data_IF_206940648382
#
_entry.id   IF_206940648382
#
_cell.length_a   1.000
_cell.length_b   1.000
_cell.length_c   1.000
_cell.angle_alpha   90.00
_cell.angle_beta   90.00
_cell.angle_gamma   90.00
#
_symmetry.space_group_name_H-M   'P 1'
#
loop_
_entity.id
_entity.type
_entity.pdbx_description
1 polymer ?
#
# COMPACT_ATOMS: atom_id res chain seq x y z
N UNK A 1 -11.22 10.90 -33.28
CA UNK A 1 -10.89 10.59 -31.96
C UNK A 1 -9.92 9.92 -30.91
N UNK A 2 -8.36 10.10 -30.84
CA UNK A 2 -7.87 10.07 -30.79
C UNK A 2 -7.54 9.96 -29.45
N UNK A 3 -7.54 8.71 -28.84
CA UNK A 3 -7.39 8.57 -26.67
C UNK A 3 -5.84 8.76 -27.11
N UNK A 4 -5.69 9.56 -26.12
CA UNK A 4 -4.52 9.76 -25.27
C UNK A 4 -3.72 8.51 -24.52
N UNK A 5 -2.90 7.72 -25.34
CA UNK A 5 -2.38 7.00 -24.72
C UNK A 5 -1.21 7.75 -23.47
N UNK A 6 -1.84 7.63 -22.34
CA UNK A 6 -0.87 7.68 -21.23
C UNK A 6 0.52 7.49 -21.21
N UNK A 7 1.85 8.34 -21.83
CA UNK A 7 3.05 7.68 -22.11
C UNK A 7 3.10 8.09 -20.24
N UNK A 8 3.24 7.05 -19.65
CA UNK A 8 4.19 7.35 -18.75
C UNK A 8 5.65 7.20 -19.13
N UNK A 9 5.85 7.99 -18.94
CA UNK A 9 7.79 8.21 -19.32
C UNK A 9 8.21 7.01 -18.41
N UNK A 10 9.39 6.77 -19.20
CA UNK A 10 10.44 5.79 -18.56
C UNK A 10 11.04 5.83 -17.14
N UNK A 11 11.58 6.95 -16.79
CA UNK A 11 11.57 7.45 -15.22
C UNK A 11 10.54 6.74 -14.09
N UNK A 12 9.53 6.52 -14.51
CA UNK A 12 8.32 6.17 -13.32
C UNK A 12 8.72 4.80 -13.18
N UNK A 13 9.31 4.23 -13.83
CA UNK A 13 9.56 2.49 -14.23
C UNK A 13 10.74 2.50 -13.79
N UNK A 14 11.27 3.28 -12.83
CA UNK A 14 12.65 2.81 -12.29
C UNK A 14 12.65 3.42 -10.83
N UNK A 15 12.11 4.40 -10.43
CA UNK A 15 11.64 5.24 -9.28
C UNK A 15 10.96 4.24 -8.06
N UNK A 16 11.21 4.15 -6.85
CA UNK A 16 10.48 3.50 -5.46
C UNK A 16 9.05 4.10 -5.47
N UNK A 17 7.75 3.53 -5.26
CA UNK A 17 7.02 3.89 -5.00
C UNK A 17 6.22 5.07 -3.70
N UNK A 18 7.33 5.83 -3.60
CA UNK A 18 7.46 7.04 -2.75
C UNK A 18 7.06 7.80 -3.28
N UNK A 19 6.01 8.38 -1.92
CA UNK A 19 5.30 10.26 -2.24
C UNK A 19 6.32 11.14 -1.23
N UNK A 20 6.59 12.11 -1.31
CA UNK A 20 7.20 13.26 -0.72
C UNK A 20 6.71 13.91 0.17
N UNK A 21 5.29 13.66 -0.09
CA UNK A 21 4.46 13.83 1.16
C UNK A 21 4.56 12.63 2.43
N UNK A 22 4.39 13.53 3.74
CA UNK A 22 4.43 12.96 5.04
C UNK A 22 3.32 11.85 5.32
N UNK A 23 3.16 10.93 6.07
CA UNK A 23 2.18 10.05 6.79
C UNK A 23 1.48 11.33 7.35
N UNK A 24 1.17 12.28 7.87
CA UNK A 24 0.72 13.17 8.41
C UNK A 24 -0.45 13.57 7.79
N UNK A 25 -1.81 13.37 8.43
CA UNK A 25 -3.11 13.82 7.62
C UNK A 25 -4.18 12.97 6.94
N UNK A 26 -4.77 13.39 5.60
CA UNK A 26 -5.53 12.50 5.00
C UNK A 26 -4.74 12.20 4.23
N UNK A 27 -4.58 10.78 3.65
CA UNK A 27 -3.90 10.27 2.10
C UNK A 27 -4.90 10.95 0.77
N UNK A 28 -4.25 10.65 -0.08
CA UNK A 28 -4.93 11.17 -0.93
C UNK A 28 -5.52 9.37 -1.94
N UNK A 29 -7.14 9.39 -1.61
CA UNK A 29 -7.82 8.77 -2.19
C UNK A 29 -8.90 8.32 -3.45
N UNK A 30 -8.41 9.18 -4.42
CA UNK A 30 -8.96 9.45 -5.42
C UNK A 30 -8.77 7.69 -6.29
N UNK A 31 -9.69 6.85 -7.50
CA UNK A 31 -8.87 5.47 -7.75
C UNK A 31 -8.02 5.62 -8.21
N UNK A 32 -7.22 6.66 -9.11
CA UNK A 32 -6.33 6.43 -9.70
C UNK A 32 -5.05 6.19 -8.33
N UNK A 33 -5.54 7.54 -6.69
CA UNK A 33 -4.27 7.00 -5.89
C UNK A 33 -3.87 5.43 -5.40
N UNK A 34 -5.09 5.26 -5.16
CA UNK A 34 -5.63 3.63 -4.61
C UNK A 34 -5.06 2.53 -6.03
N UNK A 35 -5.33 2.52 -7.18
CA UNK A 35 -4.44 2.06 -8.12
C UNK A 35 -2.78 2.42 -8.10
N UNK A 36 -1.80 3.36 -8.06
CA UNK A 36 -0.68 3.99 -8.21
C UNK A 36 -0.60 4.41 -6.41
N UNK A 37 -0.97 3.67 -5.60
CA UNK A 37 -0.54 3.99 -4.23
C UNK A 37 0.93 4.15 -3.92
N UNK A 38 1.29 5.41 -3.74
CA UNK A 38 2.64 5.37 -2.84
C UNK A 38 2.49 5.45 -1.56
N UNK A 39 3.52 5.47 -0.78
CA UNK A 39 4.48 5.29 0.31
C UNK A 39 4.70 6.93 0.84
N UNK A 40 4.25 7.24 1.60
CA UNK A 40 4.49 8.63 2.40
C UNK A 40 5.55 8.56 3.44
N UNK A 41 6.04 9.67 3.35
CA UNK A 41 7.18 9.52 4.00
C UNK A 41 6.80 9.32 5.78
N UNK A 42 7.73 8.84 6.43
CA UNK A 42 7.52 8.86 7.58
C UNK A 42 7.65 10.25 8.37
N UNK A 43 6.81 10.59 9.30
CA UNK A 43 6.97 12.01 10.05
C UNK A 43 8.53 12.08 10.89
N UNK A 44 8.34 11.28 11.64
CA UNK A 44 10.19 10.80 12.11
C UNK A 44 11.32 10.81 11.43
N UNK A 45 11.29 11.31 10.23
CA UNK A 45 12.28 11.12 9.52
C UNK A 45 13.41 12.04 9.67
N UNK A 46 14.36 11.26 9.89
CA UNK A 46 15.86 11.78 10.68
C UNK A 46 15.82 12.12 11.76
N UNK A 47 15.31 11.11 12.86
CA UNK A 47 14.81 10.54 14.06
C UNK A 47 15.80 9.55 14.58
N UNK A 48 16.38 9.76 15.69
CA UNK A 48 17.94 8.39 15.73
C UNK A 48 16.90 7.17 16.26
N UNK A 49 16.94 6.15 15.37
CA UNK A 49 16.50 4.78 15.46
C UNK A 49 17.79 4.16 16.33
N UNK A 50 16.80 3.80 17.67
CA UNK A 50 17.19 2.75 18.66
C UNK A 50 17.07 1.20 18.19
N UNK A 51 17.81 0.41 17.83
CA UNK A 51 17.40 -0.85 16.77
C UNK A 51 17.28 -2.20 18.84
N UNK A 52 16.58 -2.92 18.57
CA UNK A 52 16.00 -3.37 20.01
C UNK A 52 16.71 -5.03 19.81
N UNK A 53 15.64 -5.57 19.02
CA UNK A 53 15.60 -6.85 18.65
C UNK A 53 15.47 -7.55 17.58
N UNK A 54 16.15 -8.44 16.83
CA UNK A 54 15.91 -9.16 15.26
C UNK A 54 14.41 -10.16 15.81
N UNK A 55 13.65 -9.46 14.94
CA UNK A 55 12.13 -10.10 15.05
C UNK A 55 12.59 -11.39 13.67
N UNK A 56 13.46 -11.16 12.89
CA UNK A 56 13.72 -11.96 11.56
C UNK A 56 13.80 -11.39 10.44
N UNK A 57 14.26 -12.53 9.99
CA UNK A 57 14.91 -12.49 8.56
C UNK A 57 14.18 -13.23 7.28
N UNK A 58 14.21 -12.65 5.90
CA UNK A 58 14.00 -13.76 4.75
C UNK A 58 14.59 -13.16 3.74
N UNK A 59 14.35 -13.82 2.38
CA UNK A 59 15.09 -13.36 1.06
C UNK A 59 14.95 -12.06 0.83
N UNK A 60 14.08 -10.92 0.93
CA UNK A 60 13.92 -9.67 0.88
C UNK A 60 14.54 -8.93 1.51
N UNK A 61 14.81 -9.39 3.00
CA UNK A 61 14.90 -8.40 4.44
C UNK A 61 15.41 -9.04 5.29
N UNK A 62 15.15 -8.12 6.81
CA UNK A 62 15.14 -8.23 8.29
C UNK A 62 14.61 -7.29 8.54
N UNK A 63 13.59 -7.68 9.35
CA UNK A 63 12.88 -7.06 10.56
C UNK A 63 13.50 -7.12 11.91
N UNK A 64 13.51 -5.59 12.06
CA UNK A 64 13.83 -5.41 13.64
C UNK A 64 12.62 -4.83 14.68
N UNK A 65 12.38 -4.99 15.64
CA UNK A 65 12.03 -4.22 16.81
C UNK A 65 12.89 -3.13 16.95
N UNK A 66 12.41 -1.69 16.84
CA UNK A 66 12.83 -0.51 16.93
C UNK A 66 11.93 0.40 17.61
N UNK A 67 12.66 1.13 18.53
CA UNK A 67 12.01 2.92 19.17
C UNK A 67 12.74 3.69 17.52
N UNK A 68 11.79 4.56 17.67
CA UNK A 68 12.32 5.76 17.17
C UNK A 68 12.14 6.84 17.64
N UNK A 69 12.74 8.25 17.99
CA UNK A 69 12.91 8.92 19.25
C UNK A 69 12.28 8.02 20.38
N UNK A 70 11.61 9.32 20.97
CA UNK A 70 11.43 8.80 22.43
C UNK A 70 9.46 7.76 22.25
N UNK A 71 9.37 7.01 21.29
CA UNK A 71 8.46 6.75 20.75
C UNK A 71 8.19 5.08 21.59
N UNK A 72 6.80 4.50 21.23
CA UNK A 72 6.38 2.93 21.54
C UNK A 72 7.00 2.36 20.31
N UNK A 73 8.04 0.81 20.71
CA UNK A 73 8.56 0.09 19.64
C UNK A 73 7.77 -0.24 18.55
N UNK A 74 8.48 -0.31 17.29
CA UNK A 74 7.81 -0.44 15.79
C UNK A 74 8.81 -1.77 15.34
N UNK A 75 7.80 -2.18 14.13
CA UNK A 75 8.40 -2.95 13.75
C UNK A 75 9.28 -2.20 12.33
N UNK A 76 10.39 -2.62 12.01
CA UNK A 76 11.22 -1.66 10.99
C UNK A 76 11.77 -2.97 10.25
N UNK A 77 11.62 -2.61 8.66
CA UNK A 77 11.59 -3.60 7.73
C UNK A 77 12.85 -2.92 7.00
N UNK A 78 14.09 -3.81 7.10
CA UNK A 78 15.36 -3.11 6.31
C UNK A 78 15.79 -4.46 5.18
N UNK A 79 15.19 -3.96 3.77
CA UNK A 79 15.19 -4.59 2.42
C UNK A 79 16.67 -4.28 2.33
N UNK A 80 17.27 -5.95 1.65
CA UNK A 80 18.43 -6.07 0.39
C UNK A 80 18.45 -5.55 -0.41
N UNK A 81 17.88 -4.91 -0.90
CA UNK A 81 17.30 -4.26 -2.59
C UNK A 81 16.23 -3.03 -2.66
N UNK A 82 16.46 -2.09 -2.41
CA UNK A 82 15.79 -0.57 -2.64
C UNK A 82 15.67 -0.57 -4.46
N UNK A 83 16.86 -1.02 -4.77
CA UNK A 83 16.58 -0.63 -6.68
C UNK A 83 16.18 -1.39 -6.84
N UNK A 84 15.12 -1.08 -7.94
CA UNK A 84 14.36 -2.14 -8.98
C UNK A 84 15.44 -2.62 -10.09
N UNK A 85 15.84 -4.26 -10.19
CA UNK A 85 16.09 -5.48 -10.59
C UNK A 85 16.26 -4.96 -11.95
N UNK A 86 17.26 -5.18 -12.43
CA UNK A 86 17.10 -4.62 -13.98
C UNK A 86 16.22 -6.17 -14.91
N UNK A 87 15.39 -5.39 -15.40
CA UNK A 87 14.64 -6.86 -16.56
C UNK A 87 15.46 -7.87 -17.35
N UNK A 88 15.01 -8.96 -16.98
CA UNK A 88 15.39 -10.47 -17.39
C UNK A 88 15.57 -10.68 -18.63
N UNK A 89 16.49 -11.20 -19.48
CA UNK A 89 16.22 -11.34 -20.98
C UNK A 89 15.37 -12.64 -21.02
N UNK A 90 14.49 -13.13 -22.24
CA UNK A 90 13.71 -13.99 -22.31
C UNK A 90 14.53 -15.27 -23.22
N UNK A 91 14.19 -16.49 -23.32
CA UNK A 91 15.20 -17.72 -24.31
C UNK A 91 14.72 -17.03 -25.65
N UNK A 92 12.91 -16.51 -25.85
CA UNK A 92 13.07 -16.49 -27.48
C UNK A 92 12.62 -14.74 -27.63
N UNK A 93 13.41 -14.01 -27.07
CA UNK A 93 13.84 -12.57 -27.22
C UNK A 93 13.09 -11.90 -26.03
N UNK A 94 12.74 -10.55 -25.94
CA UNK A 94 12.37 -9.75 -25.09
C UNK A 94 12.63 -9.97 -23.57
N UNK A 95 11.99 -9.39 -22.68
CA UNK A 95 12.52 -9.20 -21.52
C UNK A 95 11.75 -9.43 -20.04
N UNK A 96 11.60 -9.90 -19.22
CA UNK A 96 10.58 -9.79 -18.23
C UNK A 96 11.11 -9.16 -17.22
N UNK A 97 10.54 -8.21 -16.70
CA UNK A 97 9.93 -7.72 -15.05
C UNK A 97 10.95 -8.92 -14.38
N UNK A 98 11.42 -8.41 -13.26
CA UNK A 98 11.45 -9.85 -12.17
C UNK A 98 10.77 -8.84 -11.00
N UNK A 99 10.34 -9.87 -10.09
CA UNK A 99 10.37 -9.24 -8.63
C UNK A 99 10.53 -8.12 -8.04
N UNK A 100 9.84 -7.10 -7.53
CA UNK A 100 10.57 -6.18 -6.90
C UNK A 100 10.14 -6.06 -5.30
N UNK A 101 10.10 -6.57 -4.31
CA UNK A 101 9.51 -6.89 -3.09
C UNK A 101 9.37 -5.75 -2.34
N UNK A 102 10.35 -4.90 -2.81
CA UNK A 102 10.41 -3.49 -2.23
C UNK A 102 8.92 -2.70 -2.77
N UNK A 103 8.93 -3.14 -4.17
CA UNK A 103 7.65 -1.88 -4.35
C UNK A 103 6.09 -2.35 -4.32
N UNK A 104 6.20 -3.61 -3.97
CA UNK A 104 5.16 -5.00 -4.13
C UNK A 104 4.65 -4.35 -2.52
N UNK A 105 5.69 -4.56 -1.47
CA UNK A 105 5.25 -3.77 0.31
C UNK A 105 4.88 -2.67 0.00
N UNK A 106 5.90 -1.89 -0.15
CA UNK A 106 5.75 0.09 -0.25
C UNK A 106 4.35 -0.05 -0.30
N UNK A 107 3.62 -0.38 -2.04
CA UNK A 107 1.91 0.04 -2.36
C UNK A 107 1.31 -0.84 -0.87
N UNK A 108 1.82 -1.91 -0.81
CA UNK A 108 0.77 -2.79 0.21
C UNK A 108 0.21 -2.06 1.29
N UNK A 109 1.72 -1.48 1.86
CA UNK A 109 1.72 -0.33 2.97
C UNK A 109 0.93 1.07 2.51
N UNK A 110 1.00 1.41 1.44
CA UNK A 110 0.21 2.35 1.31
C UNK A 110 -1.10 2.39 1.15
N UNK A 111 -1.54 1.69 0.43
CA UNK A 111 -3.07 0.57 0.45
C UNK A 111 -3.45 0.63 1.83
N UNK A 112 -2.98 -0.16 2.44
CA UNK A 112 -3.40 -0.08 3.83
C UNK A 112 -3.56 0.81 4.98
N UNK A 113 -2.92 2.34 4.51
CA UNK A 113 -3.47 3.65 5.50
C UNK A 113 -4.64 4.03 4.55
N UNK A 114 -4.73 3.89 3.40
CA UNK A 114 -5.89 4.53 2.30
C UNK A 114 -7.19 3.96 2.86
N UNK A 115 -6.79 2.49 3.33
CA UNK A 115 -8.19 1.89 3.79
C UNK A 115 -8.61 2.17 4.87
N UNK A 116 -7.66 2.44 6.17
CA UNK A 116 -7.61 2.87 7.50
C UNK A 116 -8.20 4.21 7.58
N UNK A 117 -7.69 5.24 6.64
CA UNK A 117 -8.53 6.40 6.96
C UNK A 117 -9.95 6.47 6.35
N UNK A 118 -9.89 5.70 4.76
CA UNK A 118 -11.13 5.37 4.42
C UNK A 118 -12.67 5.50 5.82
N UNK A 119 -12.08 3.92 6.69
CA UNK A 119 -12.48 3.23 6.96
C UNK A 119 -13.10 4.42 8.54
N UNK A 120 -11.92 5.23 9.15
CA UNK A 120 -12.31 6.10 10.22
C UNK A 120 -13.22 7.20 9.97
N UNK A 121 -13.04 7.42 8.41
CA UNK A 121 -13.88 8.91 8.10
C UNK A 121 -15.47 8.83 7.26
N UNK A 122 -15.74 7.71 7.07
CA UNK A 122 -16.51 7.05 6.75
C UNK A 122 -17.43 6.13 6.90
N UNK A 123 -18.42 5.86 7.40
CA UNK A 123 -19.14 4.37 8.25
C UNK A 123 -19.65 3.16 7.60
N UNK A 124 -20.35 3.88 6.24
CA UNK A 124 -21.03 3.42 5.03
C UNK A 124 -20.26 2.68 3.87
N UNK A 125 -19.02 2.26 4.17
CA UNK A 125 -18.35 1.34 2.92
C UNK A 125 -18.71 0.16 2.95
N UNK A 126 -19.52 -0.48 2.21
CA UNK A 126 -19.93 -1.96 2.04
C UNK A 126 -19.32 -2.88 1.14
N UNK A 127 -18.92 -3.65 1.41
CA UNK A 127 -18.20 -4.73 0.80
C UNK A 127 -18.87 -5.92 0.82
N UNK A 128 -18.09 -7.11 -0.43
CA UNK A 128 -18.65 -8.29 -0.56
C UNK A 128 -18.31 -9.12 0.32
N UNK A 129 -18.94 -9.85 1.18
CA UNK A 129 -17.66 -10.78 2.05
C UNK A 129 -17.05 -12.02 1.41
N UNK A 130 -16.27 -12.51 1.12
CA UNK A 130 -15.31 -13.78 0.49
C UNK A 130 -15.25 -13.72 -1.16
N UNK A 131 -14.53 -12.52 -1.36
CA UNK A 131 -14.71 -12.63 -3.11
C UNK A 131 -13.70 -13.57 -3.43
N UNK A 132 -14.66 -14.37 -4.34
CA UNK A 132 -13.97 -15.10 -5.15
C UNK A 132 -13.76 -15.16 -6.37
N UNK A 133 -13.56 -13.86 -6.99
CA UNK A 133 -13.27 -13.43 -8.09
C UNK A 133 -12.36 -11.83 -7.88
N UNK A 134 -11.29 -12.06 -8.78
CA UNK A 134 -10.94 -10.62 -9.14
C UNK A 134 -11.22 -9.40 -9.31
N UNK A 135 -12.87 -9.90 -9.78
CA UNK A 135 -13.62 -8.50 -10.41
C UNK A 135 -14.14 -7.97 -9.05
N UNK A 136 -14.83 -8.96 -7.78
CA UNK A 136 -14.87 -8.72 -7.05
C UNK A 136 -14.06 -8.30 -6.42
N UNK A 137 -12.76 -8.71 -5.80
CA UNK A 137 -11.32 -7.94 -4.74
C UNK A 137 -11.70 -6.20 -5.50
N UNK A 138 -11.41 -6.18 -6.63
CA UNK A 138 -11.20 -5.23 -7.24
C UNK A 138 -12.70 -4.11 -7.00
N UNK A 139 -13.48 -4.63 -6.82
CA UNK A 139 -14.58 -3.94 -6.95
C UNK A 139 -15.08 -3.55 -4.98
N UNK A 140 -14.57 -4.60 -4.41
CA UNK A 140 -14.51 -4.13 -2.89
C UNK A 140 -13.36 -2.77 -2.40
N UNK A 141 -11.95 -3.62 -3.47
CA UNK A 141 -11.11 -1.98 -2.71
C UNK A 141 -11.23 -0.76 -3.86
N UNK A 142 -11.83 -0.76 -4.74
CA UNK A 142 -12.71 0.55 -5.28
C UNK A 142 -13.50 1.11 -4.22
N UNK A 143 -14.53 0.76 -3.44
CA UNK A 143 -15.03 0.99 -2.15
C UNK A 143 -14.75 2.05 -1.77
N UNK A 144 -13.46 1.65 -1.37
CA UNK A 144 -12.20 2.77 -0.04
C UNK A 144 -12.29 3.61 -0.92
N UNK A 145 -12.26 4.08 -2.22
CA UNK A 145 -12.03 5.53 -3.01
C UNK A 145 -12.89 6.45 -2.81
N UNK A 146 -12.79 7.76 -3.04
CA UNK A 146 -13.48 8.86 -2.86
C UNK A 146 -14.75 8.24 -3.61
N UNK A 147 -14.44 8.13 -4.88
CA UNK A 147 -16.09 7.82 -5.58
C UNK A 147 -16.79 6.25 -5.16
N UNK A 148 -15.93 5.49 -5.01
CA UNK A 148 -16.67 4.39 -4.61
C UNK A 148 -17.77 4.53 -3.47
N UNK A 149 -16.94 5.33 -2.47
CA UNK A 149 -17.97 6.07 -1.26
C UNK A 149 -19.04 6.39 -1.70
N UNK A 150 -18.89 7.66 -2.07
CA UNK A 150 -19.62 8.63 -2.70
C UNK A 150 -21.05 7.35 -3.92
N UNK A 151 -20.80 6.51 -4.53
CA UNK A 151 -21.57 5.69 -5.28
C UNK A 151 -22.36 4.94 -4.59
N UNK A 152 -22.26 4.55 -3.10
CA UNK A 152 -22.70 3.75 -2.45
C UNK A 152 -24.94 4.90 -2.06
N UNK A 153 -23.89 5.80 -1.74
CA UNK A 153 -25.56 6.49 -1.69
C UNK A 153 -26.66 6.49 -2.32
N UNK A 154 -26.20 6.10 -3.66
CA UNK A 154 -26.96 6.17 -4.97
C UNK A 154 -27.60 4.40 -5.01
N UNK A 155 -27.92 3.83 -3.66
CA UNK A 155 -29.04 2.51 -4.60
C UNK A 155 -28.47 1.33 -4.95
N UNK A 156 -27.14 1.35 -5.19
CA UNK A 156 -26.88 -0.48 -6.01
C UNK A 156 -26.43 -1.47 -5.00
N UNK A 157 -26.19 -1.27 -3.48
CA UNK A 157 -25.58 -1.99 -2.94
C UNK A 157 -26.59 -2.01 -1.29
N UNK A 158 -27.38 -1.71 -1.24
CA UNK A 158 -28.58 -2.45 -0.25
C UNK A 158 -28.32 -3.91 0.41
N UNK A 159 -28.19 -4.18 1.49
CA UNK A 159 -28.26 -5.36 2.00
C UNK A 159 -25.96 -5.90 2.15
N UNK A 160 -24.81 -4.96 1.61
CA UNK A 160 -23.68 -5.48 1.65
C UNK A 160 -23.34 -5.37 2.93
N UNK A 161 -22.26 -5.94 3.86
CA UNK A 161 -21.86 -5.85 5.62
C UNK A 161 -21.14 -4.57 4.80
N UNK A 162 -20.77 -4.23 6.76
CA UNK A 162 -19.60 -3.46 6.52
C UNK A 162 -18.40 -4.24 6.32
N UNK A 163 -16.80 -3.35 6.04
CA UNK A 163 -15.80 -4.00 6.12
C UNK A 163 -15.55 -4.87 7.74
N UNK A 164 -14.90 -5.39 8.10
CA UNK A 164 -14.87 -6.25 9.24
C UNK A 164 -13.69 -5.03 9.94
N UNK A 165 -13.30 -4.94 11.28
CA UNK A 165 -12.89 -3.99 11.74
C UNK A 165 -11.05 -4.03 11.06
N UNK A 166 -10.39 -3.00 11.49
CA UNK A 166 -8.90 -3.05 10.99
C UNK A 166 -8.60 -4.05 12.26
N UNK A 167 -7.45 -5.10 11.21
CA UNK A 167 -7.19 -6.29 12.69
C UNK A 167 -6.22 -5.43 13.51
N UNK A 168 -6.29 -6.08 14.59
CA UNK A 168 -5.08 -5.30 15.33
C UNK A 168 -3.52 -5.31 15.17
N UNK A 169 -3.15 -4.48 14.64
CA UNK A 169 -1.62 -4.96 14.24
C UNK A 169 -1.28 -5.59 15.69
N UNK A 170 -0.37 -6.72 15.44
CA UNK A 170 -0.19 -7.32 16.23
C UNK A 170 1.15 -6.57 17.43
N UNK A 171 0.85 -6.18 18.62
CA UNK A 171 1.39 -5.79 19.70
C UNK A 171 2.80 -6.98 19.31
N UNK A 172 4.21 -5.97 19.21
CA UNK A 172 5.24 -6.99 19.03
C UNK A 172 5.58 -7.26 20.18
N UNK A 173 5.51 -8.59 20.49
CA UNK A 173 5.33 -9.68 21.48
C UNK A 173 6.37 -9.24 22.46
N UNK A 174 6.14 -9.14 23.88
CA UNK A 174 7.44 -9.12 24.62
C UNK A 174 8.11 -10.34 24.88
#
# INVERSE_FOLDING_TARGET
MNGSVDNETDKDRHSPPVDENTLNGPPPTTWNDCKHAKLRQFPGRGTQIEWLECLGHGEEGIVYKASIGNSEPVAIKVFWRTLRPNPQPLPRGGFRAVEWPFEDESRIVALIEKIKWAMSTNPEIKIRKGPTTYKNAVRNFYSFSNKGRQSLQTSSRQGLPDPPPFPPLPTCHK
#
